data_IF_656222154563
#
_entry.id   IF_656222154563
#
_cell.length_a   1.000
_cell.length_b   1.000
_cell.length_c   1.000
_cell.angle_alpha   90.00
_cell.angle_beta   90.00
_cell.angle_gamma   90.00
#
_symmetry.space_group_name_H-M   'P 1'
#
loop_
_entity.id
_entity.type
_entity.pdbx_description
1 polymer ?
#
# COMPACT_ATOMS: atom_id res chain seq x y z
N UNK A 1 21.23 28.60 -22.88
CA UNK A 1 21.29 27.20 -23.11
C UNK A 1 21.09 26.18 -24.07
N UNK A 2 22.61 25.52 -24.37
CA UNK A 2 21.88 24.43 -25.54
C UNK A 2 21.28 23.35 -25.07
N UNK A 3 20.59 22.62 -25.96
CA UNK A 3 19.58 21.48 -25.80
C UNK A 3 20.56 20.52 -25.49
N UNK A 4 20.62 19.91 -24.41
CA UNK A 4 21.62 18.40 -24.30
C UNK A 4 20.68 17.19 -25.23
N UNK A 5 21.74 16.62 -25.69
CA UNK A 5 21.44 15.85 -26.76
C UNK A 5 21.75 14.20 -25.95
N UNK A 6 20.39 13.74 -25.61
CA UNK A 6 20.33 12.24 -24.55
C UNK A 6 20.78 11.16 -25.91
N UNK A 7 21.80 11.13 -25.95
CA UNK A 7 22.21 9.59 -26.85
C UNK A 7 21.75 8.43 -26.44
N UNK A 8 21.25 7.73 -27.47
CA UNK A 8 20.32 6.73 -27.02
C UNK A 8 21.28 5.37 -26.92
N UNK A 9 21.58 5.22 -25.70
CA UNK A 9 21.92 3.98 -24.94
C UNK A 9 21.03 2.99 -24.56
N UNK A 10 21.02 1.94 -25.04
CA UNK A 10 20.65 0.36 -24.48
C UNK A 10 19.63 0.16 -23.34
N UNK A 11 18.13 0.04 -24.12
CA UNK A 11 17.05 -0.36 -23.27
C UNK A 11 17.20 -2.12 -22.99
N UNK A 12 17.59 -2.69 -22.17
CA UNK A 12 17.11 -3.86 -21.57
C UNK A 12 16.45 -4.63 -22.36
N UNK A 13 16.73 -5.41 -22.66
CA UNK A 13 16.03 -6.87 -23.74
C UNK A 13 15.00 -7.37 -22.31
N UNK A 14 13.92 -7.34 -22.15
CA UNK A 14 12.74 -7.69 -22.33
C UNK A 14 11.32 -7.16 -22.02
N UNK A 15 10.41 -6.72 -22.81
CA UNK A 15 9.41 -5.79 -22.43
C UNK A 15 8.13 -6.36 -22.29
N UNK A 16 8.34 -8.05 -22.51
CA UNK A 16 7.49 -9.20 -22.70
C UNK A 16 6.52 -8.70 -21.07
N UNK A 17 5.68 -7.79 -20.91
CA UNK A 17 4.56 -8.13 -20.23
C UNK A 17 3.94 -6.27 -20.00
N UNK A 18 4.22 -5.36 -20.27
CA UNK A 18 3.62 -4.10 -20.41
C UNK A 18 2.70 -3.71 -21.52
N UNK A 19 1.70 -3.62 -21.55
CA UNK A 19 -0.16 -3.53 -22.17
C UNK A 19 0.38 -2.10 -22.29
N UNK A 20 0.29 -1.26 -23.83
CA UNK A 20 -0.30 -0.61 -23.77
C UNK A 20 -1.75 -0.28 -24.30
N UNK A 21 -2.49 0.03 -24.00
CA UNK A 21 -4.10 -0.10 -23.78
C UNK A 21 -4.68 1.48 -23.79
N UNK A 22 -5.45 1.21 -24.48
CA UNK A 22 -6.70 2.89 -24.75
C UNK A 22 -8.34 2.94 -25.11
N UNK A 23 -8.75 3.70 -24.64
CA UNK A 23 -10.08 4.06 -24.95
C UNK A 23 -10.27 4.95 -25.17
N UNK A 24 -11.68 5.79 -25.82
CA UNK A 24 -11.98 6.88 -25.90
C UNK A 24 -12.76 7.27 -24.95
N UNK A 25 -12.42 9.03 -24.61
CA UNK A 25 -12.71 9.70 -23.61
C UNK A 25 -12.66 11.06 -23.84
N UNK A 26 -13.97 12.32 -23.32
CA UNK A 26 -14.34 13.42 -23.70
C UNK A 26 -13.65 13.73 -25.08
N UNK A 27 -14.11 12.57 -26.11
CA UNK A 27 -13.77 12.85 -27.50
C UNK A 27 -11.77 12.38 -27.82
N UNK A 28 -11.57 11.92 -26.49
CA UNK A 28 -9.76 11.98 -26.74
C UNK A 28 -9.61 10.86 -26.64
N UNK A 29 -8.72 10.19 -27.87
CA UNK A 29 -8.06 8.80 -27.44
C UNK A 29 -6.68 8.86 -25.82
N UNK A 30 -7.55 8.22 -24.96
CA UNK A 30 -6.98 7.94 -23.33
C UNK A 30 -6.22 6.86 -23.69
N UNK A 31 -4.97 6.89 -23.22
CA UNK A 31 -3.71 5.69 -23.04
C UNK A 31 -3.75 5.33 -22.02
N UNK A 32 -2.82 4.44 -21.51
CA UNK A 32 -2.55 4.16 -19.96
C UNK A 32 -1.92 2.29 -20.26
N UNK A 33 -0.67 2.45 -19.27
CA UNK A 33 0.27 1.06 -19.23
C UNK A 33 -0.57 0.37 -18.49
N UNK A 34 -0.09 -0.98 -18.50
CA UNK A 34 -0.84 -1.94 -17.83
C UNK A 34 0.07 -2.84 -17.73
N UNK A 35 0.63 -3.35 -16.12
CA UNK A 35 1.49 -4.58 -15.90
C UNK A 35 0.38 -5.51 -15.20
N UNK A 36 0.35 -6.53 -15.88
CA UNK A 36 -0.42 -7.60 -14.78
C UNK A 36 1.01 -8.74 -14.25
N UNK A 37 0.86 -8.71 -13.09
CA UNK A 37 2.18 -9.51 -12.40
C UNK A 37 2.00 -11.01 -13.06
N UNK A 38 3.16 -11.82 -13.24
CA UNK A 38 3.18 -13.35 -13.48
C UNK A 38 1.97 -13.96 -12.68
N UNK A 39 1.76 -13.61 -11.40
CA UNK A 39 1.27 -14.70 -10.60
C UNK A 39 -0.22 -14.27 -10.45
N UNK A 40 -0.76 -13.42 -11.12
CA UNK A 40 -2.21 -13.20 -11.05
C UNK A 40 -3.03 -14.26 -11.96
N UNK A 41 -4.29 -14.56 -11.23
CA UNK A 41 -5.54 -15.50 -11.44
C UNK A 41 -6.94 -14.49 -11.54
N UNK A 42 -7.37 -14.60 -12.30
CA UNK A 42 -9.12 -14.59 -11.78
C UNK A 42 -10.09 -14.81 -10.56
N UNK A 43 -9.14 -15.37 -9.93
CA UNK A 43 -9.69 -16.19 -8.86
C UNK A 43 -8.98 -15.37 -7.37
N UNK A 44 -8.15 -14.36 -7.42
CA UNK A 44 -7.77 -13.68 -6.44
C UNK A 44 -8.27 -12.26 -6.85
N UNK A 45 -8.66 -11.68 -6.18
CA UNK A 45 -8.97 -10.34 -6.10
C UNK A 45 -7.43 -9.41 -6.28
N UNK A 46 -6.85 -8.46 -6.99
CA UNK A 46 -5.88 -8.07 -6.83
C UNK A 46 -5.87 -6.53 -6.37
N UNK A 47 -5.46 -6.27 -5.87
CA UNK A 47 -5.22 -4.59 -5.54
C UNK A 47 -4.47 -4.19 -6.44
N UNK A 48 -5.01 -2.40 -6.99
CA UNK A 48 -4.59 -1.57 -7.80
C UNK A 48 -3.63 -0.02 -7.70
N UNK A 49 -2.58 -0.16 -8.19
CA UNK A 49 -1.97 1.05 -8.00
C UNK A 49 -2.01 2.04 -9.50
N UNK A 50 -2.63 3.33 -9.54
CA UNK A 50 -2.39 3.89 -10.22
C UNK A 50 -1.58 5.19 -9.95
N UNK A 51 -0.77 5.07 -11.14
CA UNK A 51 1.09 5.68 -10.64
C UNK A 51 0.69 6.88 -11.96
N UNK A 52 0.92 8.29 -11.86
CA UNK A 52 1.02 9.14 -12.10
C UNK A 52 1.70 9.77 -12.76
N UNK A 53 2.61 10.27 -13.55
CA UNK A 53 3.54 11.19 -14.30
C UNK A 53 3.22 12.42 -14.03
N UNK A 54 4.27 13.23 -13.98
CA UNK A 54 4.55 14.30 -13.62
C UNK A 54 4.28 15.60 -14.96
N UNK A 55 4.39 16.84 -14.99
CA UNK A 55 3.65 17.44 -16.02
C UNK A 55 5.46 17.53 -17.48
N UNK A 56 4.52 17.19 -18.44
CA UNK A 56 5.43 16.62 -20.19
C UNK A 56 6.36 15.56 -19.60
N UNK A 57 5.88 14.52 -19.00
CA UNK A 57 6.13 13.64 -18.89
C UNK A 57 5.52 12.40 -19.44
N UNK A 58 5.78 10.97 -19.17
CA UNK A 58 5.25 10.07 -20.63
C UNK A 58 4.71 8.57 -19.60
N UNK A 59 3.93 7.74 -19.35
CA UNK A 59 3.25 6.86 -18.94
C UNK A 59 4.90 5.77 -19.01
N UNK A 60 5.23 5.81 -20.00
CA UNK A 60 6.67 4.76 -19.99
C UNK A 60 7.56 5.17 -19.36
N UNK A 61 7.60 6.55 -19.21
CA UNK A 61 8.70 7.45 -18.22
C UNK A 61 8.49 7.40 -16.77
N UNK A 62 7.66 7.30 -16.43
CA UNK A 62 7.25 7.34 -15.07
C UNK A 62 7.24 5.57 -14.70
N UNK A 63 7.09 4.77 -15.91
CA UNK A 63 7.28 3.41 -15.04
C UNK A 63 9.16 3.51 -14.81
N UNK A 64 9.36 3.92 -15.43
CA UNK A 64 10.67 4.10 -15.83
C UNK A 64 11.86 4.93 -13.96
N UNK A 65 10.74 5.82 -14.06
CA UNK A 65 11.09 6.62 -12.94
C UNK A 65 10.54 5.99 -11.55
N UNK A 66 9.91 5.31 -11.48
CA UNK A 66 9.05 4.63 -10.33
C UNK A 66 8.77 3.21 -10.75
N UNK A 67 9.25 2.18 -11.10
CA UNK A 67 9.28 1.09 -11.41
C UNK A 67 8.77 0.35 -9.81
N UNK A 68 7.28 -0.25 -10.00
CA UNK A 68 6.88 -0.90 -8.80
C UNK A 68 6.72 -2.67 -9.55
N UNK A 69 7.31 -2.66 -10.16
CA UNK A 69 6.75 -4.44 -11.18
C UNK A 69 7.57 -5.09 -10.42
N UNK A 70 8.86 -5.05 -9.45
CA UNK A 70 8.85 -6.42 -8.26
C UNK A 70 7.93 -6.06 -7.26
N UNK A 71 7.33 -5.29 -6.98
CA UNK A 71 6.31 -4.93 -5.70
C UNK A 71 5.43 -5.78 -6.30
N UNK A 72 4.97 -5.32 -7.13
CA UNK A 72 3.54 -6.53 -8.06
C UNK A 72 4.07 -7.91 -8.15
N UNK A 73 4.73 -8.09 -8.82
CA UNK A 73 5.23 -9.88 -8.74
C UNK A 73 5.46 -10.19 -7.25
N UNK A 74 5.45 -9.50 -6.31
CA UNK A 74 5.96 -10.17 -5.16
C UNK A 74 4.60 -10.25 -4.35
N UNK A 75 3.36 -9.29 -4.44
CA UNK A 75 2.21 -8.92 -4.32
C UNK A 75 0.98 -8.60 -4.82
N UNK A 76 1.21 -9.24 -6.14
CA UNK A 76 -0.39 -9.32 -6.86
C UNK A 76 -0.67 -8.36 -7.54
N UNK A 77 -0.02 -7.17 -7.75
CA UNK A 77 -0.36 -5.96 -7.36
C UNK A 77 -0.59 -5.64 -8.59
N UNK A 78 -1.99 -5.39 -9.69
CA UNK A 78 -2.05 -4.81 -10.85
C UNK A 78 -1.82 -3.15 -11.26
N UNK A 79 -0.33 -3.32 -11.88
CA UNK A 79 0.01 -1.90 -11.75
C UNK A 79 -0.61 -0.48 -13.22
N UNK A 80 -1.36 0.77 -13.13
CA UNK A 80 -1.55 1.04 -14.23
C UNK A 80 -0.89 2.43 -14.29
N UNK A 81 -0.33 2.70 -15.25
CA UNK A 81 0.25 3.91 -15.65
C UNK A 81 -0.37 4.66 -16.51
N UNK A 82 -1.34 5.78 -16.28
CA UNK A 82 -2.05 6.43 -16.77
C UNK A 82 -0.85 8.05 -18.02
N UNK A 83 -1.67 7.91 -19.02
CA UNK A 83 -0.59 9.08 -20.15
C UNK A 83 -1.91 10.25 -20.05
N UNK A 84 -0.95 11.01 -19.63
CA UNK A 84 -1.89 12.93 -19.35
C UNK A 84 -2.05 13.28 -20.84
N UNK A 85 -3.13 14.18 -21.31
CA UNK A 85 -3.18 14.80 -22.36
C UNK A 85 -2.76 15.59 -22.64
N UNK A 86 -2.10 16.56 -23.97
CA UNK A 86 -1.20 17.24 -24.13
C UNK A 86 -1.82 18.50 -24.29
N UNK A 87 -0.66 19.82 -23.47
CA UNK A 87 -1.48 21.20 -23.99
C UNK A 87 -1.50 21.33 -24.74
N UNK A 88 -2.31 22.48 -25.88
CA UNK A 88 -2.10 23.17 -26.87
C UNK A 88 -0.15 23.90 -27.03
N UNK A 89 -0.14 24.42 -26.17
CA UNK A 89 0.91 25.08 -25.97
C UNK A 89 2.41 24.30 -25.39
N UNK A 90 2.05 22.55 -25.32
CA UNK A 90 3.24 21.64 -25.53
C UNK A 90 3.18 21.04 -23.97
N UNK A 91 3.71 19.67 -23.15
CA UNK A 91 3.49 19.14 -22.32
C UNK A 91 2.21 18.69 -22.05
N UNK A 92 2.13 17.10 -21.46
CA UNK A 92 1.09 16.38 -20.89
C UNK A 92 0.69 16.65 -19.44
N UNK A 93 -0.16 16.74 -19.13
CA UNK A 93 -0.89 16.99 -17.94
C UNK A 93 -1.67 16.60 -17.23
N UNK A 94 -2.48 16.39 -15.97
CA UNK A 94 -3.27 16.13 -15.36
C UNK A 94 -4.06 17.39 -15.14
N UNK A 95 -5.35 17.31 -14.62
CA UNK A 95 -6.43 18.18 -13.80
C UNK A 95 -6.56 17.64 -12.67
N UNK A 96 -6.41 17.40 -11.34
CA UNK A 96 -6.71 16.81 -10.16
C UNK A 96 -7.80 17.39 -9.77
N UNK A 97 -8.79 18.40 -10.35
CA UNK A 97 -9.92 19.42 -9.77
C UNK A 97 -11.10 18.85 -11.25
N UNK A 98 -12.38 18.79 -10.45
CA UNK A 98 -13.19 19.04 -11.87
C UNK A 98 -12.94 20.38 -12.44
N UNK A 99 -13.26 20.35 -14.29
CA UNK A 99 -12.63 21.16 -14.90
C UNK A 99 -13.56 22.67 -14.61
N UNK A 100 -12.86 24.08 -14.63
CA UNK A 100 -12.87 25.19 -13.99
C UNK A 100 -12.21 26.04 -14.84
N UNK A 101 -12.81 27.25 -14.98
CA UNK A 101 -12.06 28.72 -15.76
C UNK A 101 -10.57 28.57 -15.30
N UNK A 102 -10.21 28.02 -13.86
CA UNK A 102 -8.97 28.07 -13.72
C UNK A 102 -7.98 26.50 -13.67
N UNK A 103 -8.41 25.64 -14.87
CA UNK A 103 -7.86 24.37 -15.38
C UNK A 103 -7.03 24.64 -16.27
N UNK A 104 -6.04 23.79 -16.46
CA UNK A 104 -5.16 23.86 -17.49
C UNK A 104 -5.25 23.40 -18.71
N UNK A 105 -6.44 22.61 -18.78
CA UNK A 105 -7.22 22.59 -19.99
C UNK A 105 -8.79 22.35 -19.80
N UNK A 106 -9.86 21.94 -20.59
CA UNK A 106 -10.81 21.01 -20.37
C UNK A 106 -11.25 19.71 -20.43
N UNK A 107 -10.03 19.24 -20.39
CA UNK A 107 -9.85 17.55 -20.02
C UNK A 107 -10.39 17.02 -18.97
N UNK A 108 -11.07 16.24 -18.72
CA UNK A 108 -12.00 15.50 -17.47
C UNK A 108 -10.81 14.38 -17.13
N UNK A 109 -9.81 14.81 -16.23
CA UNK A 109 -8.91 13.73 -15.57
C UNK A 109 -9.43 13.00 -14.54
N UNK A 110 -10.54 13.00 -14.32
CA UNK A 110 -11.34 12.49 -12.93
C UNK A 110 -12.38 11.74 -13.25
N UNK A 111 -13.12 11.86 -14.49
CA UNK A 111 -13.90 10.95 -15.24
C UNK A 111 -12.92 9.93 -16.50
N UNK A 112 -11.95 10.36 -16.71
CA UNK A 112 -11.35 9.20 -17.16
C UNK A 112 -11.14 8.37 -16.49
N UNK A 113 -9.83 8.92 -15.07
CA UNK A 113 -9.80 7.46 -13.74
C UNK A 113 -10.94 6.67 -13.58
N UNK A 114 -12.01 7.29 -13.56
CA UNK A 114 -13.35 6.59 -12.76
C UNK A 114 -13.72 5.59 -13.80
N UNK A 115 -13.79 5.56 -15.30
CA UNK A 115 -13.79 5.22 -16.54
C UNK A 115 -12.69 4.22 -16.66
N UNK A 116 -11.62 4.38 -16.50
CA UNK A 116 -10.85 3.31 -16.14
C UNK A 116 -10.56 2.45 -15.47
N UNK A 117 -10.62 2.88 -14.21
CA UNK A 117 -11.03 1.67 -13.24
C UNK A 117 -11.97 0.73 -13.42
N UNK A 118 -13.66 1.43 -13.99
CA UNK A 118 -14.44 0.64 -14.38
C UNK A 118 -14.26 -0.43 -15.18
N UNK A 119 -13.46 0.41 -16.31
CA UNK A 119 -12.73 -0.91 -17.44
C UNK A 119 -12.09 -2.29 -16.33
N UNK A 120 -11.17 -1.72 -16.34
CA UNK A 120 -9.94 -2.47 -15.38
C UNK A 120 -10.55 -3.74 -14.13
N UNK A 121 -11.89 -3.49 -13.75
CA UNK A 121 -12.72 -3.88 -12.80
C UNK A 121 -13.68 -5.03 -14.06
N UNK A 122 -13.69 -4.96 -14.76
CA UNK A 122 -14.48 -5.56 -15.82
C UNK A 122 -13.54 -6.79 -16.44
N UNK A 123 -12.32 -6.21 -16.99
CA UNK A 123 -11.04 -7.47 -17.39
C UNK A 123 -10.80 -7.68 -16.01
N UNK A 124 -10.48 -7.84 -15.25
CA UNK A 124 -9.27 -8.07 -13.86
C UNK A 124 -10.38 -8.32 -12.73
N UNK A 125 -10.23 -9.49 -12.19
CA UNK A 125 -10.73 -9.43 -10.70
C UNK A 125 -9.84 -8.72 -9.81
N UNK A 126 -10.29 -7.27 -9.41
CA UNK A 126 -9.56 -6.42 -8.70
C UNK A 126 -9.96 -6.48 -6.94
N UNK A 127 -9.67 -6.06 -6.21
CA UNK A 127 -10.33 -5.92 -4.76
C UNK A 127 -10.51 -3.99 -4.79
N UNK A 128 -11.33 -4.02 -4.92
CA UNK A 128 -12.32 -2.70 -5.17
C UNK A 128 -12.10 -1.61 -3.81
N UNK A 129 -12.05 -2.68 -2.71
CA UNK A 129 -11.32 -2.09 -1.29
C UNK A 129 -9.74 -1.81 -1.00
N UNK A 130 -8.79 -1.87 -2.28
CA UNK A 130 -7.82 -1.73 -2.30
C UNK A 130 -7.26 -0.74 -3.37
N UNK A 131 -7.79 0.34 -4.09
CA UNK A 131 -7.35 0.91 -5.06
C UNK A 131 -6.34 1.83 -4.17
N UNK A 132 -5.26 2.08 -4.90
CA UNK A 132 -4.42 3.17 -4.55
C UNK A 132 -3.57 3.99 -5.88
N UNK A 133 -3.53 5.54 -5.38
CA UNK A 133 -2.90 6.15 -6.23
C UNK A 133 -1.35 6.89 -5.83
N UNK A 134 -0.78 6.86 -6.59
CA UNK A 134 0.47 7.61 -6.45
C UNK A 134 0.96 8.27 -7.41
N UNK A 135 2.18 9.49 -8.10
CA UNK A 135 2.80 9.93 -8.56
C UNK A 135 3.87 11.01 -8.44
N UNK A 136 4.23 11.98 -9.48
CA UNK A 136 5.22 12.54 -9.03
C UNK A 136 4.40 14.08 -9.67
N UNK A 137 5.58 15.17 -8.76
CA UNK A 137 4.71 16.71 -9.00
C UNK A 137 3.19 16.61 -10.19
N UNK A 138 3.08 17.02 -10.91
CA UNK A 138 1.65 17.16 -11.40
C UNK A 138 0.63 15.56 -11.22
N UNK A 139 1.64 14.94 -11.01
CA UNK A 139 1.18 13.33 -11.27
C UNK A 139 0.58 13.09 -9.81
N UNK A 140 1.34 13.87 -8.78
CA UNK A 140 1.12 13.73 -7.03
C UNK A 140 -0.13 14.46 -7.26
N UNK A 141 -0.38 15.53 -7.76
CA UNK A 141 -1.40 16.40 -7.55
C UNK A 141 -2.94 15.73 -8.11
N UNK A 142 -2.34 14.84 -9.36
CA UNK A 142 -3.85 13.99 -9.59
C UNK A 142 -3.75 13.21 -8.33
N UNK A 143 -3.22 12.67 -7.79
CA UNK A 143 -3.29 11.40 -6.51
C UNK A 143 -4.25 12.19 -5.60
N UNK A 144 -3.93 13.81 -4.94
CA UNK A 144 -4.42 14.45 -3.88
C UNK A 144 -5.52 14.52 -4.41
N UNK A 145 -6.17 15.12 -5.66
CA UNK A 145 -7.37 15.66 -6.62
C UNK A 145 -8.37 14.14 -6.14
N UNK A 146 -7.49 12.86 -6.75
CA UNK A 146 -8.94 11.53 -6.54
C UNK A 146 -8.66 11.25 -5.30
N UNK A 147 -7.80 11.24 -4.31
CA UNK A 147 -8.41 11.15 -2.80
C UNK A 147 -9.57 12.38 -1.85
N UNK A 148 -9.61 13.22 -2.54
CA UNK A 148 -10.31 13.96 -2.38
C UNK A 148 -12.06 14.43 -3.17
N UNK A 149 -11.71 13.28 -4.39
CA UNK A 149 -12.77 13.61 -5.31
C UNK A 149 -13.76 12.54 -5.59
N UNK A 150 -12.84 11.52 -5.02
CA UNK A 150 -12.94 10.08 -5.22
C UNK A 150 -12.63 9.50 -4.05
N UNK A 151 -12.79 9.80 -2.96
CA UNK A 151 -12.74 9.08 -1.85
C UNK A 151 -13.51 7.81 -1.63
N UNK A 152 -14.53 7.26 -2.32
CA UNK A 152 -15.24 5.94 -2.06
C UNK A 152 -14.43 5.00 -2.93
N UNK A 153 -13.63 5.40 -4.01
CA UNK A 153 -12.89 4.74 -5.03
C UNK A 153 -11.37 4.06 -4.15
N UNK A 154 -10.58 5.24 -3.75
CA UNK A 154 -9.52 5.61 -3.71
C UNK A 154 -9.08 5.11 -1.29
N UNK A 155 -8.45 3.74 -1.16
CA UNK A 155 -7.89 3.52 -0.12
C UNK A 155 -6.96 4.33 0.62
N UNK A 156 -6.20 4.81 -0.37
CA UNK A 156 -4.95 5.85 0.08
C UNK A 156 -4.33 6.31 -1.20
N UNK A 157 -2.97 7.36 -0.87
CA UNK A 157 -2.50 8.10 -1.35
C UNK A 157 -0.83 7.82 -1.00
N UNK A 158 -0.10 7.79 -1.87
CA UNK A 158 1.89 8.03 -2.06
C UNK A 158 2.18 8.95 -3.03
N UNK A 159 1.93 10.69 -2.79
CA UNK A 159 2.19 11.50 -3.54
C UNK A 159 3.92 11.81 -3.48
N UNK A 160 4.73 11.80 -4.11
CA UNK A 160 6.00 12.31 -4.12
C UNK A 160 6.09 13.46 -5.00
N UNK A 161 6.79 14.27 -4.23
CA UNK A 161 7.28 15.86 -5.09
C UNK A 161 6.09 16.27 -4.96
N UNK A 162 4.88 16.61 -4.79
CA UNK A 162 3.75 17.34 -5.30
C UNK A 162 3.11 17.76 -4.11
N UNK A 163 2.01 18.73 -4.30
CA UNK A 163 1.08 19.29 -3.18
C UNK A 163 -0.43 19.65 -3.38
N UNK A 164 -1.35 19.14 -2.56
CA UNK A 164 -2.44 19.53 -2.51
C UNK A 164 -3.08 20.87 -2.80
N UNK A 165 -4.13 20.87 -3.97
CA UNK A 165 -4.68 21.98 -3.35
C UNK A 165 -5.12 23.14 -2.27
N UNK A 166 -5.16 24.40 -2.27
CA UNK A 166 -4.80 24.26 -0.64
C UNK A 166 -6.74 24.76 -0.91
N UNK A 167 -7.69 24.67 -1.54
CA UNK A 167 -8.62 24.95 -1.27
C UNK A 167 -9.32 23.24 -0.65
N UNK A 168 -9.14 22.82 -0.61
CA UNK A 168 -9.43 21.69 -0.55
C UNK A 168 -8.92 21.51 1.59
N UNK A 169 -8.27 22.08 1.88
CA UNK A 169 -8.03 22.38 3.61
C UNK A 169 -9.04 23.22 4.11
N UNK A 170 -10.52 23.70 3.55
CA UNK A 170 -11.48 24.17 3.28
C UNK A 170 -13.03 23.10 3.28
N UNK A 171 -12.28 21.97 3.01
CA UNK A 171 -13.50 21.65 2.58
C UNK A 171 -13.46 19.71 3.27
N UNK A 172 -14.41 19.10 3.07
CA UNK A 172 -14.03 17.62 3.84
C UNK A 172 -14.61 16.92 2.16
N UNK A 173 -13.89 15.74 2.12
CA UNK A 173 -13.70 14.74 1.41
C UNK A 173 -14.66 13.81 1.00
N UNK A 174 -15.85 15.04 1.31
CA UNK A 174 -17.12 13.58 1.48
C UNK A 174 -17.72 12.66 2.84
N UNK A 175 -16.85 12.92 3.29
CA UNK A 175 -17.13 11.89 4.35
C UNK A 175 -16.28 10.47 4.25
N UNK A 176 -15.65 10.28 3.30
CA UNK A 176 -15.30 8.85 3.46
C UNK A 176 -13.48 9.16 3.48
N UNK A 177 -12.66 8.37 4.97
CA UNK A 177 -11.02 8.55 5.14
C UNK A 177 -10.27 8.23 4.21
N UNK A 178 -9.38 8.84 3.71
CA UNK A 178 -8.55 8.29 2.61
C UNK A 178 -6.76 8.28 3.39
N UNK A 179 -6.08 7.56 3.14
CA UNK A 179 -4.86 6.95 3.92
C UNK A 179 -3.70 8.05 2.66
N UNK A 180 -3.11 8.41 3.71
CA UNK A 180 -1.88 9.64 2.99
C UNK A 180 -0.47 9.38 3.55
N UNK A 181 0.61 8.44 2.61
CA UNK A 181 1.85 8.41 2.70
C UNK A 181 2.50 9.50 1.95
N UNK A 182 3.07 10.91 1.96
CA UNK A 182 3.68 11.81 1.34
C UNK A 182 5.26 11.81 1.89
N UNK A 183 5.88 12.08 0.10
CA UNK A 183 7.47 12.16 0.33
C UNK A 183 7.30 13.53 -0.33
N UNK A 184 8.11 14.69 0.33
CA UNK A 184 9.08 15.98 0.08
C UNK A 184 10.05 16.11 0.46
N UNK A 185 11.11 17.18 -0.35
CA UNK A 185 12.26 17.61 0.00
C UNK A 185 12.48 18.74 -0.03
N UNK A 186 12.87 19.14 1.08
CA UNK A 186 12.71 20.41 1.64
C UNK A 186 13.45 21.92 0.83
N UNK A 187 14.36 21.45 -0.11
CA UNK A 187 14.74 22.34 -1.23
C UNK A 187 14.00 22.15 -2.57
N UNK A 188 12.51 21.55 -2.93
CA UNK A 188 12.06 21.71 -3.80
C UNK A 188 11.18 23.17 -4.11
N UNK A 189 11.90 23.99 -5.03
CA UNK A 189 11.67 25.30 -5.27
C UNK A 189 10.31 24.96 -6.21
N UNK A 190 9.93 24.06 -6.49
CA UNK A 190 9.40 23.48 -7.79
C UNK A 190 7.57 23.24 -6.77
N UNK A 191 8.04 22.78 -5.98
CA UNK A 191 6.72 22.43 -4.91
C UNK A 191 7.39 22.77 -3.48
N UNK A 192 7.18 23.50 -3.13
CA UNK A 192 8.13 24.16 -1.80
C UNK A 192 7.27 23.25 -0.61
N UNK A 193 7.86 23.09 0.91
CA UNK A 193 7.20 22.24 1.87
C UNK A 193 6.47 24.12 2.50
N UNK A 194 6.29 24.84 2.18
CA UNK A 194 5.41 26.01 2.94
C UNK A 194 4.37 26.08 2.01
N UNK A 195 4.13 25.20 0.49
CA UNK A 195 2.83 26.03 -0.44
C UNK A 195 3.13 26.99 -1.28
N UNK A 196 2.18 27.35 -2.00
CA UNK A 196 1.88 28.78 -2.86
C UNK A 196 0.87 28.90 -2.03
N UNK A 197 1.23 29.92 -1.59
CA UNK A 197 -0.60 30.87 -0.92
C UNK A 197 -1.57 31.10 -2.32
N UNK A 198 -2.50 30.69 -2.02
CA UNK A 198 -3.91 30.71 -2.92
C UNK A 198 -3.84 29.87 -3.96
N UNK A 199 -2.69 28.42 -4.14
CA UNK A 199 -3.11 27.98 -4.59
C UNK A 199 -2.68 26.07 -4.07
N UNK A 200 -1.53 26.45 -3.43
CA UNK A 200 -0.72 24.72 -2.92
C UNK A 200 -0.79 24.80 -1.43
N UNK A 201 -1.43 24.36 -0.98
CA UNK A 201 -1.24 23.62 0.60
C UNK A 201 0.04 23.52 0.89
N UNK A 202 0.69 24.07 2.19
CA UNK A 202 2.15 23.31 2.38
C UNK A 202 2.00 21.99 3.10
N UNK A 203 2.90 21.26 3.36
CA UNK A 203 3.26 20.20 3.31
C UNK A 203 2.76 19.50 5.34
N UNK A 204 3.16 20.63 5.82
CA UNK A 204 2.38 20.60 6.59
C UNK A 204 1.10 20.82 7.46
N UNK A 205 0.77 21.53 6.76
CA UNK A 205 -0.89 21.47 6.26
C UNK A 205 -1.76 20.57 5.81
N UNK A 206 -1.18 20.13 4.71
CA UNK A 206 -1.72 18.88 4.17
C UNK A 206 -2.00 17.60 5.33
N UNK A 207 -0.73 17.27 6.13
CA UNK A 207 -0.32 16.05 6.62
C UNK A 207 -1.32 16.58 7.96
N UNK A 208 -1.95 17.45 8.35
CA UNK A 208 -2.72 18.32 9.68
C UNK A 208 -4.23 18.20 9.06
N UNK A 209 -4.64 18.27 8.00
CA UNK A 209 -5.91 18.18 7.11
C UNK A 209 -6.52 16.63 7.13
N UNK A 210 -5.54 16.11 6.62
CA UNK A 210 -5.88 14.23 6.20
C UNK A 210 -5.86 13.43 7.39
N UNK A 211 -4.69 14.18 8.39
CA UNK A 211 -4.94 13.37 9.96
C UNK A 211 -6.19 13.48 10.32
N UNK A 212 -7.12 15.02 10.25
CA UNK A 212 -8.08 15.31 10.84
C UNK A 212 -9.09 14.44 10.06
N UNK A 213 -9.26 14.58 8.94
CA UNK A 213 -10.20 13.63 8.15
C UNK A 213 -10.32 12.36 8.40
N UNK A 214 -9.15 11.99 8.94
CA UNK A 214 -9.36 10.52 9.29
C UNK A 214 -9.05 10.10 10.72
N UNK A 215 -9.38 10.95 11.62
CA UNK A 215 -9.59 11.11 12.51
C UNK A 215 -8.48 10.66 13.73
N UNK A 216 -7.37 11.13 13.03
CA UNK A 216 -6.03 10.33 13.60
C UNK A 216 -5.20 11.49 14.83
N UNK A 217 -5.68 11.03 16.15
CA UNK A 217 -5.59 11.86 17.09
C UNK A 217 -3.90 12.01 17.88
N UNK A 218 -3.06 11.19 17.20
CA UNK A 218 -2.01 10.89 18.00
C UNK A 218 -1.07 10.82 17.05
N UNK A 219 0.35 11.68 17.11
CA UNK A 219 1.30 11.74 16.19
C UNK A 219 3.01 11.12 16.98
N UNK A 220 3.93 10.79 15.58
CA UNK A 220 5.39 10.33 16.42
C UNK A 220 6.28 10.88 15.43
N UNK A 221 7.09 11.86 15.60
CA UNK A 221 8.07 12.11 14.77
C UNK A 221 9.41 11.33 15.07
N UNK A 222 10.16 10.97 13.66
CA UNK A 222 11.45 9.87 13.89
C UNK A 222 12.06 10.78 13.16
N UNK A 223 14.14 10.45 13.17
CA UNK A 223 14.44 10.81 11.99
C UNK A 223 15.35 9.99 11.69
N UNK A 224 15.90 9.86 10.37
CA UNK A 224 16.77 8.69 9.82
C UNK A 224 17.76 9.14 9.09
N UNK A 225 18.54 8.50 8.98
CA UNK A 225 19.62 8.81 8.89
C UNK A 225 20.13 7.89 7.05
N UNK A 226 20.62 8.67 6.29
CA UNK A 226 20.74 8.67 4.41
C UNK A 226 22.60 8.61 4.66
N UNK A 227 22.91 7.49 3.65
CA UNK A 227 24.12 6.69 3.24
C UNK A 227 24.95 8.29 3.00
N UNK A 228 24.31 8.61 1.97
CA UNK A 228 24.63 10.14 1.35
C UNK A 228 24.84 11.32 2.45
N UNK A 229 24.55 11.52 3.47
CA UNK A 229 24.11 12.11 4.80
C UNK A 229 22.91 13.20 5.22
N UNK A 230 22.49 13.00 4.25
CA UNK A 230 20.53 13.57 4.11
C UNK A 230 20.35 12.89 5.59
N UNK A 231 19.33 13.32 5.98
CA UNK A 231 18.46 13.06 7.25
C UNK A 231 16.82 13.01 6.26
N UNK A 232 16.44 12.11 7.11
CA UNK A 232 14.59 12.35 6.39
C UNK A 232 14.17 12.42 8.05
N UNK A 233 13.06 13.12 7.98
CA UNK A 233 12.25 13.57 8.75
C UNK A 233 10.95 12.42 8.43
N UNK A 234 10.16 11.73 9.54
CA UNK A 234 8.84 10.95 9.49
C UNK A 234 8.19 11.96 10.33
N UNK A 235 7.12 12.11 10.06
CA UNK A 235 6.12 12.12 10.60
C UNK A 235 5.19 11.28 10.73
N UNK A 236 4.47 10.09 11.68
CA UNK A 236 3.11 9.30 11.65
C UNK A 236 2.30 10.09 12.69
N UNK A 237 0.68 9.85 12.16
CA UNK A 237 -0.37 10.13 12.52
C UNK A 237 -1.10 8.92 12.83
N UNK A 238 -1.63 8.54 13.69
CA UNK A 238 -2.34 7.17 14.24
C UNK A 238 -3.71 7.69 14.96
N UNK A 239 -5.15 7.05 14.49
CA UNK A 239 -5.95 7.01 15.42
C UNK A 239 -6.12 6.43 16.69
N UNK A 240 -7.16 6.13 17.66
CA UNK A 240 -6.97 6.06 18.61
C UNK A 240 -6.95 4.18 18.84
N UNK A 241 -7.06 3.87 17.34
CA UNK A 241 -7.33 2.36 17.56
C UNK A 241 -6.06 1.60 17.33
N UNK A 242 -5.13 2.67 17.34
CA UNK A 242 -3.83 2.25 16.56
C UNK A 242 -3.32 2.16 14.82
N UNK A 243 -4.43 2.70 14.25
CA UNK A 243 -3.95 2.77 12.62
C UNK A 243 -3.68 4.04 12.53
N UNK A 244 -2.06 4.24 11.83
CA UNK A 244 -1.75 4.78 11.02
C UNK A 244 -2.22 5.15 9.85
N UNK A 245 -2.57 6.14 9.90
CA UNK A 245 -3.91 7.14 8.61
C UNK A 245 -3.02 7.78 7.94
N UNK A 246 -1.82 8.90 8.32
CA UNK A 246 -1.15 9.74 7.81
C UNK A 246 0.88 9.13 8.08
N UNK A 247 1.15 9.45 6.93
CA UNK A 247 3.06 9.21 6.84
C UNK A 247 3.14 10.49 6.14
N UNK A 248 4.02 11.53 6.78
CA UNK A 248 4.94 12.25 6.01
C UNK A 248 6.43 12.25 5.85
N UNK A 249 7.09 12.05 5.16
CA UNK A 249 8.37 12.18 4.98
C UNK A 249 9.02 13.55 3.94
N UNK A 250 10.30 14.46 5.27
CA UNK A 250 10.31 15.37 4.99
C UNK A 250 12.10 14.71 4.48
N UNK A 251 12.38 15.05 3.12
CA UNK A 251 14.02 14.34 2.90
C UNK A 251 15.00 16.17 2.58
N UNK A 252 15.69 15.79 3.65
CA UNK A 252 17.33 16.85 3.90
C UNK A 252 17.19 17.34 2.42
N UNK A 253 17.63 18.28 2.22
CA UNK A 253 18.41 19.32 1.11
C UNK A 253 17.60 18.35 -0.44
N UNK A 254 16.49 17.05 -0.18
CA UNK A 254 16.11 16.97 -1.19
C UNK A 254 14.74 17.95 -2.28
N UNK A 255 15.45 17.83 -3.33
CA UNK A 255 14.87 18.72 -4.07
C UNK A 255 13.77 18.05 -5.27
N UNK A 256 13.12 18.47 -6.15
CA UNK A 256 11.58 17.90 -6.74
C UNK A 256 12.34 17.01 -7.37
N UNK A 257 12.47 16.08 -6.63
CA UNK A 257 12.81 14.05 -7.19
C UNK A 257 11.74 13.09 -7.54
N UNK A 258 11.76 12.18 -7.73
CA UNK A 258 11.36 10.87 -7.07
C UNK A 258 12.73 10.16 -6.02
N UNK A 259 12.68 10.26 -5.05
CA UNK A 259 13.92 10.09 -3.88
C UNK A 259 14.75 8.55 -3.88
N UNK A 260 15.57 9.05 -4.19
CA UNK A 260 16.30 7.18 -3.41
C UNK A 260 17.05 7.37 -2.41
N UNK A 261 15.80 6.47 -1.66
CA UNK A 261 15.49 6.53 -0.53
C UNK A 261 16.49 4.96 -0.32
N UNK A 262 16.85 5.02 1.25
CA UNK A 262 16.96 4.04 1.92
C UNK A 262 17.30 3.80 4.09
N UNK A 263 15.80 3.60 3.79
CA UNK A 263 14.93 3.82 5.49
C UNK A 263 14.93 2.50 5.79
N UNK A 264 15.57 1.97 7.04
CA UNK A 264 15.95 0.25 6.98
C UNK A 264 15.85 -0.70 6.08
N UNK A 265 16.98 -0.27 5.27
CA UNK A 265 16.73 -1.17 4.02
C UNK A 265 15.62 -1.28 3.23
N UNK A 266 14.57 -0.10 3.48
CA UNK A 266 13.61 0.29 2.34
C UNK A 266 13.81 1.52 1.43
N UNK A 267 13.65 0.94 0.13
CA UNK A 267 13.61 2.21 -0.68
C UNK A 267 12.23 3.02 -0.53
N UNK A 268 11.67 4.05 -1.59
CA UNK A 268 9.94 4.87 -1.43
C UNK A 268 9.25 3.80 -1.88
N UNK A 269 9.33 3.09 -3.01
CA UNK A 269 8.10 2.20 -3.25
C UNK A 269 7.93 1.56 -2.21
N UNK A 270 8.57 0.75 -1.61
CA UNK A 270 8.74 -0.31 -0.72
C UNK A 270 7.96 0.49 0.71
N UNK A 271 8.23 1.52 1.14
CA UNK A 271 7.70 2.17 2.19
C UNK A 271 6.73 2.99 1.87
N UNK A 272 6.12 3.36 0.76
CA UNK A 272 4.64 3.24 -0.13
C UNK A 272 3.91 2.08 0.02
N UNK A 273 4.33 1.35 -0.90
CA UNK A 273 4.06 -0.36 -0.13
C UNK A 273 3.16 -1.00 1.14
N UNK A 274 4.18 -0.87 2.22
CA UNK A 274 4.09 -0.74 3.49
C UNK A 274 2.60 -0.28 3.75
N UNK A 275 2.56 1.03 3.89
CA UNK A 275 1.80 1.67 4.41
C UNK A 275 0.48 1.71 3.56
N UNK A 276 0.39 1.24 2.23
CA UNK A 276 -0.62 1.61 1.05
C UNK A 276 -1.37 0.60 1.61
N UNK A 277 -0.75 -0.70 1.69
CA UNK A 277 -1.66 -2.38 1.96
C UNK A 277 -2.02 -2.60 2.90
N UNK A 278 -1.77 -1.96 4.01
CA UNK A 278 -3.02 -1.95 5.17
C UNK A 278 -3.95 -1.03 5.26
N UNK A 279 -4.29 -0.64 4.35
CA UNK A 279 -5.37 0.59 3.86
C UNK A 279 -6.27 -0.29 2.83
N UNK A 280 -8.17 -0.54 3.87
CA UNK A 280 -9.05 -1.00 2.70
C UNK A 280 -10.07 0.14 3.30
N UNK A 281 -10.99 0.24 1.92
CA UNK A 281 -12.42 0.67 2.10
C UNK A 281 -13.22 -0.14 2.70
N UNK A 282 -14.19 0.47 3.61
CA UNK A 282 -15.16 -0.40 4.21
C UNK A 282 -16.34 0.87 4.44
N UNK A 283 -18.01 0.28 4.27
CA UNK A 283 -18.43 1.25 4.71
C UNK A 283 -18.52 2.65 4.73
N UNK A 284 -18.15 3.45 3.94
CA UNK A 284 -17.60 4.53 3.50
C UNK A 284 -16.35 4.96 4.49
N UNK A 285 -15.79 3.79 5.92
CA UNK A 285 -14.63 4.52 6.56
C UNK A 285 -13.56 3.95 5.71
N UNK A 286 -12.56 3.63 6.19
CA UNK A 286 -10.70 3.29 6.17
C UNK A 286 -10.68 2.33 7.45
N UNK A 287 -10.69 1.27 7.43
CA UNK A 287 -9.94 0.35 8.65
C UNK A 287 -8.58 -0.30 7.88
N UNK A 288 -7.59 -0.46 8.75
CA UNK A 288 -6.35 -1.64 8.76
C UNK A 288 -7.17 -2.60 7.80
N UNK A 289 -6.75 -2.72 7.22
CA UNK A 289 -6.75 -4.08 6.04
C UNK A 289 -7.03 -5.39 7.47
N UNK A 290 -7.95 -5.62 7.21
CA UNK A 290 -8.68 -6.67 8.08
C UNK A 290 -7.74 -7.81 7.60
N UNK A 291 -7.26 -8.23 8.33
CA UNK A 291 -6.58 -9.58 8.08
C UNK A 291 -7.44 -10.51 7.64
N UNK A 292 -8.06 -10.98 7.11
CA UNK A 292 -8.64 -11.75 6.50
C UNK A 292 -8.70 -12.80 8.00
N UNK A 293 -10.06 -13.03 8.61
CA UNK A 293 -9.27 -13.12 10.33
C UNK A 293 -9.97 -14.99 9.91
N UNK A 294 -9.53 -15.77 9.97
CA UNK A 294 -9.87 -17.48 10.57
C UNK A 294 -9.86 -17.34 11.85
N UNK A 295 -11.16 -17.35 12.63
CA UNK A 295 -11.36 -17.92 14.17
C UNK A 295 -11.15 -19.40 13.60
N UNK A 296 -9.81 -19.57 14.69
CA UNK A 296 -9.62 -21.29 15.25
C UNK A 296 -10.40 -22.02 16.66
N UNK A 297 -11.27 -22.24 16.71
CA UNK A 297 -11.89 -22.92 18.10
C UNK A 297 -10.83 -23.93 18.46
N UNK A 298 -11.04 -24.78 19.60
CA UNK A 298 -11.02 -25.61 20.16
C UNK A 298 -11.42 -26.98 19.29
N UNK A 299 -10.53 -27.91 18.58
CA UNK A 299 -11.16 -29.16 18.19
C UNK A 299 -11.77 -29.74 19.14
N UNK A 300 -12.66 -30.94 19.18
CA UNK A 300 -13.06 -31.64 20.07
C UNK A 300 -11.81 -33.16 20.48
N UNK A 301 -11.33 -33.20 19.07
CA UNK A 301 -10.20 -34.08 19.47
C UNK A 301 -8.77 -33.75 18.51
N UNK A 302 -7.92 -33.64 18.81
CA UNK A 302 -6.38 -33.37 17.89
C UNK A 302 -6.14 -34.14 17.30
N UNK A 303 -6.85 -34.39 16.06
CA UNK A 303 -6.14 -35.16 14.62
C UNK A 303 -6.09 -34.22 13.81
N UNK A 304 -5.43 -35.16 12.79
CA UNK A 304 -4.97 -34.40 11.50
C UNK A 304 -6.22 -34.18 10.27
N UNK A 305 -7.12 -35.08 11.06
CA UNK A 305 -8.34 -35.13 9.78
C UNK A 305 -9.43 -33.87 10.06
N UNK A 306 -9.45 -33.58 11.32
CA UNK A 306 -10.67 -33.11 11.88
C UNK A 306 -9.68 -31.18 12.35
N UNK A 307 -8.40 -31.05 11.71
CA UNK A 307 -7.61 -29.76 12.18
C UNK A 307 -8.46 -29.22 10.91
N UNK A 308 -8.48 -27.83 10.95
CA UNK A 308 -9.21 -26.66 10.47
C UNK A 308 -8.02 -26.78 8.97
N UNK A 309 -8.72 -26.56 8.04
CA UNK A 309 -7.63 -26.31 6.54
C UNK A 309 -7.82 -25.50 5.84
N UNK A 310 -6.74 -24.58 6.63
CA UNK A 310 -6.93 -23.10 5.76
C UNK A 310 -6.52 -23.06 4.51
N UNK A 311 -6.62 -22.75 3.26
CA UNK A 311 -6.16 -22.49 1.89
C UNK A 311 -6.20 -21.59 1.63
N UNK A 312 -5.35 -20.80 0.60
CA UNK A 312 -4.95 -19.79 0.19
C UNK A 312 -4.87 -18.43 1.55
N UNK A 313 -3.96 -18.98 2.79
CA UNK A 313 -3.54 -18.03 3.56
C UNK A 313 -2.50 -16.97 3.28
N UNK A 314 -2.63 -15.53 3.09
CA UNK A 314 -1.96 -14.62 2.56
C UNK A 314 -0.84 -14.21 4.40
N UNK A 315 0.59 -14.75 4.35
CA UNK A 315 0.94 -14.37 5.43
C UNK A 315 1.13 -12.36 5.97
N UNK A 316 1.02 -12.11 4.54
CA UNK A 316 1.01 -10.53 4.74
C UNK A 316 -0.02 -9.71 5.04
N UNK A 317 -1.05 -10.33 4.56
CA UNK A 317 -2.35 -9.29 4.60
C UNK A 317 -3.39 -10.02 5.24
N UNK A 318 -2.98 -11.88 6.28
CA UNK A 318 -4.00 -12.26 6.77
C UNK A 318 -3.85 -13.01 8.52
N UNK A 319 -4.89 -12.98 9.29
CA UNK A 319 -4.57 -13.24 10.57
C UNK A 319 -5.51 -14.72 10.76
N UNK A 320 -4.91 -15.22 11.83
CA UNK A 320 -5.67 -16.53 12.94
C UNK A 320 -6.23 -15.23 14.35
N UNK A 321 -7.32 -15.64 13.92
CA UNK A 321 -7.74 -15.46 15.27
C UNK A 321 -7.88 -16.44 16.47
N UNK A 322 -7.54 -16.52 17.24
CA UNK A 322 -7.89 -17.61 18.27
C UNK A 322 -8.12 -16.94 19.82
N UNK A 323 -9.61 -17.90 20.14
CA UNK A 323 -10.29 -17.23 21.01
C UNK A 323 -9.52 -18.41 22.15
N UNK A 324 -8.83 -17.39 22.80
CA UNK A 324 -7.68 -18.11 24.18
C UNK A 324 -8.53 -18.66 25.14
N UNK A 325 -9.85 -18.14 25.37
CA UNK A 325 -10.52 -18.77 26.51
C UNK A 325 -11.28 -19.58 25.96
N UNK A 326 -11.87 -20.39 25.05
CA UNK A 326 -11.97 -21.33 24.84
C UNK A 326 -10.96 -22.42 24.63
N UNK A 327 -9.78 -21.83 24.63
CA UNK A 327 -8.69 -23.09 24.74
C UNK A 327 -7.86 -23.39 26.68
N UNK A 328 -8.79 -22.43 27.35
CA UNK A 328 -8.54 -22.84 28.57
C UNK A 328 -7.25 -21.58 29.38
N UNK A 329 -6.71 -20.89 28.07
CA UNK A 329 -5.52 -19.75 28.61
C UNK A 329 -6.01 -18.83 29.08
N UNK A 330 -5.60 -18.28 30.36
CA UNK A 330 -6.41 -16.87 31.68
C UNK A 330 -5.26 -15.86 30.99
N UNK A 331 -4.66 -15.85 30.71
CA UNK A 331 -3.05 -14.91 30.13
C UNK A 331 -2.73 -14.59 28.74
N UNK A 332 -1.79 -14.04 28.45
CA UNK A 332 -1.19 -13.66 27.68
C UNK A 332 -0.86 -14.68 26.83
N UNK A 333 -1.49 -15.46 25.90
CA UNK A 333 -0.98 -16.71 24.94
C UNK A 333 0.64 -16.17 24.60
N UNK A 334 1.62 -17.37 24.43
CA UNK A 334 2.88 -17.38 23.56
C UNK A 334 2.92 -17.96 22.40
N UNK A 335 3.44 -17.34 21.34
CA UNK A 335 3.67 -18.01 19.96
C UNK A 335 5.05 -18.52 20.07
N UNK A 336 5.72 -19.31 19.12
CA UNK A 336 6.79 -19.89 18.36
C UNK A 336 6.74 -20.44 17.00
N UNK A 337 7.58 -20.37 16.07
CA UNK A 337 8.01 -20.97 15.20
C UNK A 337 8.97 -22.06 14.88
N UNK A 338 9.29 -22.80 14.35
CA UNK A 338 9.89 -23.62 13.71
C UNK A 338 10.10 -24.13 12.15
N UNK A 339 11.25 -23.80 11.08
CA UNK A 339 11.11 -23.60 10.16
C UNK A 339 11.84 -25.01 9.57
N UNK A 340 12.26 -26.07 10.46
CA UNK A 340 12.60 -27.35 10.65
C UNK A 340 12.33 -28.07 11.52
N UNK A 341 12.37 -29.56 11.04
CA UNK A 341 12.50 -30.74 12.25
C UNK A 341 13.10 -30.44 13.14
N UNK A 342 14.40 -29.93 13.23
CA UNK A 342 15.24 -29.46 14.62
C UNK A 342 15.03 -28.88 15.63
N UNK A 343 14.21 -27.24 14.85
CA UNK A 343 13.79 -26.38 15.81
C UNK A 343 12.49 -26.53 16.45
N UNK A 344 11.87 -27.16 15.84
CA UNK A 344 10.47 -27.69 16.23
C UNK A 344 10.58 -28.38 17.55
N UNK A 345 11.49 -29.73 17.46
CA UNK A 345 12.00 -30.51 18.66
C UNK A 345 12.77 -29.28 19.70
N UNK A 346 13.13 -28.26 19.38
CA UNK A 346 13.93 -27.57 20.18
C UNK A 346 12.66 -26.29 21.03
N UNK A 347 11.74 -26.05 20.24
CA UNK A 347 10.93 -25.67 21.10
C UNK A 347 10.06 -26.67 21.79
N UNK A 348 9.56 -27.55 21.72
CA UNK A 348 8.99 -28.63 22.48
C UNK A 348 9.78 -29.30 23.40
N UNK A 349 10.54 -29.27 23.12
CA UNK A 349 11.97 -29.47 24.40
C UNK A 349 11.94 -28.17 25.82
N UNK A 350 11.29 -26.85 25.21
CA UNK A 350 11.19 -25.93 26.42
C UNK A 350 9.80 -26.12 27.11
N UNK A 351 9.33 -26.54 26.31
CA UNK A 351 7.79 -26.23 26.93
C UNK A 351 6.99 -24.75 27.37
N UNK A 352 7.41 -23.81 26.99
CA UNK A 352 7.43 -22.85 27.35
C UNK A 352 6.47 -21.73 26.26
N UNK A 353 5.91 -22.38 26.01
CA UNK A 353 5.29 -22.22 24.67
C UNK A 353 3.50 -22.60 24.70
N UNK A 354 2.31 -21.86 24.46
CA UNK A 354 0.71 -22.03 23.98
C UNK A 354 0.65 -22.72 22.75
N UNK A 355 1.38 -21.93 21.83
CA UNK A 355 1.40 -22.15 20.59
C UNK A 355 2.44 -22.20 19.93
N UNK A 356 2.57 -23.51 18.53
CA UNK A 356 3.50 -23.85 17.05
C UNK A 356 3.26 -23.83 16.54
N UNK A 357 3.60 -23.34 15.49
CA UNK A 357 3.89 -23.36 14.19
C UNK A 357 5.41 -24.22 13.31
N UNK A 358 4.81 -25.22 12.71
CA UNK A 358 5.86 -26.23 12.10
C UNK A 358 5.82 -25.52 10.65
N UNK A 359 6.99 -24.39 9.94
CA UNK A 359 6.82 -23.48 9.08
C UNK A 359 7.16 -24.42 7.61
N UNK A 360 7.82 -25.98 8.02
CA UNK A 360 8.29 -26.83 7.11
C UNK A 360 6.67 -27.45 6.98
N UNK A 361 5.67 -27.54 7.76
CA UNK A 361 4.68 -28.65 6.96
C UNK A 361 3.24 -27.64 7.48
N UNK A 362 3.16 -26.71 7.64
CA UNK A 362 2.01 -25.52 7.43
C UNK A 362 1.25 -25.68 8.83
N UNK A 363 1.68 -26.81 9.73
CA UNK A 363 0.79 -27.24 11.05
C UNK A 363 1.22 -26.27 11.88
N UNK A 364 -0.37 -25.72 12.83
CA UNK A 364 -0.14 -24.86 13.85
C UNK A 364 -1.02 -25.68 15.08
N UNK A 365 -0.17 -25.72 16.35
CA UNK A 365 -0.16 -26.47 17.16
C UNK A 365 -0.69 -25.98 18.53
N UNK A 366 -1.54 -26.83 19.09
CA UNK A 366 -1.65 -26.07 20.67
C UNK A 366 -1.18 -26.76 21.75
N UNK A 367 -0.22 -26.09 22.77
CA UNK A 367 0.40 -27.24 23.77
C UNK A 367 -0.78 -26.51 25.31
N UNK A 368 -0.97 -27.95 25.79
CA UNK A 368 -2.05 -27.82 26.72
C UNK A 368 -1.37 -27.65 27.56
N UNK A 369 0.16 -27.39 28.26
CA UNK A 369 0.98 -27.48 29.25
C UNK A 369 0.23 -29.05 30.21
N UNK A 370 0.03 -29.92 29.72
CA UNK A 370 -0.03 -31.01 30.45
C UNK A 370 1.35 -31.64 30.49
N UNK A 371 1.58 -32.36 31.54
CA UNK A 371 3.28 -32.53 31.64
C UNK A 371 4.18 -34.24 30.86
N UNK A 372 3.37 -33.89 29.89
CA UNK A 372 3.91 -34.93 29.03
C UNK A 372 4.48 -34.65 27.82
N UNK A 373 5.48 -35.42 27.18
CA UNK A 373 6.36 -35.38 26.28
C UNK A 373 5.80 -34.47 24.65
N UNK A 374 5.70 -33.63 24.09
CA UNK A 374 5.36 -32.97 23.36
C UNK A 374 4.40 -31.85 23.79
N UNK A 375 2.85 -32.46 22.96
CA UNK A 375 1.70 -31.15 23.59
C UNK A 375 0.85 -31.43 24.40
N UNK A 376 1.21 -32.16 25.57
CA UNK A 376 0.53 -33.05 26.09
C UNK A 376 -0.93 -33.34 25.86
N UNK A 377 -1.93 -32.75 26.27
CA UNK A 377 -3.60 -33.16 25.75
C UNK A 377 -3.71 -32.73 24.69
N UNK A 378 -2.59 -31.23 24.20
CA UNK A 378 -2.91 -30.66 23.00
C UNK A 378 -2.68 -31.25 21.75
N UNK A 379 -2.60 -30.47 20.49
CA UNK A 379 -2.33 -30.81 19.38
C UNK A 379 -2.68 -29.97 18.03
N UNK A 380 -2.78 -30.41 17.20
CA UNK A 380 -2.63 -29.69 16.02
C UNK A 380 -4.39 -29.49 15.44
N UNK A 381 -4.34 -28.23 15.58
CA UNK A 381 -5.71 -27.29 15.61
C UNK A 381 -5.97 -26.60 13.94
N UNK A 382 -4.37 -26.52 13.04
CA UNK A 382 -5.30 -26.04 12.06
C UNK A 382 -4.00 -26.45 10.86
N UNK A 383 -3.92 -26.27 9.85
CA UNK A 383 -3.28 -26.96 8.49
C UNK A 383 -2.96 -26.17 7.75
N UNK A 384 -2.31 -25.13 6.99
CA UNK A 384 -2.28 -23.67 6.11
C UNK A 384 -1.78 -24.87 5.15
N UNK A 385 -2.27 -24.53 4.15
CA UNK A 385 -1.86 -25.14 2.72
C UNK A 385 -0.90 -24.38 2.08
N UNK A 386 0.74 -24.62 1.52
CA UNK A 386 1.42 -23.41 1.36
C UNK A 386 2.16 -22.87 2.16
N UNK A 387 2.03 -23.70 3.21
CA UNK A 387 3.16 -23.67 4.36
C UNK A 387 3.71 -22.04 4.74
N UNK A 388 3.03 -20.58 4.71
CA UNK A 388 3.24 -19.40 4.81
C UNK A 388 4.08 -18.92 5.76
N UNK A 389 4.93 -18.50 5.53
CA UNK A 389 5.85 -17.96 7.16
C UNK A 389 5.29 -17.09 7.93
N UNK A 390 4.41 -17.49 8.53
CA UNK A 390 3.64 -17.09 9.76
C UNK A 390 4.62 -16.65 11.17
N UNK A 391 4.44 -15.52 11.63
CA UNK A 391 5.23 -14.73 13.10
C UNK A 391 4.08 -14.15 14.01
N UNK A 392 4.27 -13.99 15.09
CA UNK A 392 3.48 -13.46 15.83
C UNK A 392 2.71 -12.23 15.59
N UNK A 393 2.93 -11.69 14.32
CA UNK A 393 2.23 -10.61 13.60
C UNK A 393 0.99 -11.33 13.16
N UNK A 394 0.81 -12.64 12.71
CA UNK A 394 -0.36 -12.95 11.93
C UNK A 394 -1.52 -13.87 13.11
N UNK A 395 -0.88 -13.44 14.90
CA UNK A 395 -2.14 -14.30 15.41
C UNK A 395 -2.89 -13.48 16.28
N UNK A 396 -3.67 -13.17 15.86
CA UNK A 396 -4.76 -12.49 17.17
C UNK A 396 -5.09 -12.83 18.02
N UNK A 397 -5.01 -13.22 19.51
CA UNK A 397 -5.47 -13.75 20.73
C UNK A 397 -6.43 -12.83 21.03
N UNK A 398 -7.73 -13.64 21.13
CA UNK A 398 -8.91 -12.80 21.17
C UNK A 398 -9.72 -13.61 22.78
#
# INVERSE_FOLDING_TARGET
MKPENFTSEKIPASLDEVSLNYFAHDGNKREYLTYIPSGYSHTIEAPVILNFHGFGGTASGQLALSDWRDLAEKHGIILIYPQGLELQKGGSHWNPDPVSSDSKSISDDLGFVRRLLKRISKNYSIDKSRVYATGYSNGAGMAYGLAHHMPDLIAGIAPVSGLMNDEYLSTTSGGSPVGLISFNGEEDWVRPVNGINGYLASVADISSHWARENSSTQSIAEQFAQANGDRIERTSYSRDDGLTTVEQYLVDRGGHEWFDLDIEGKDLNQLAWQFLSRLRKQDEGILTARKKSLELRLPDVFTRGLADKVINFNALTDAIDIDINSFGINRSATFETGKNKKEVKKVLAKQDFDFLYDQKKGGLYFNENGADKGFGEGGIIAILKGAPDLTSSNLEFI
#
